data_IF_680404442725
#
_entry.id   IF_680404442725
#
_cell.length_a   1.000
_cell.length_b   1.000
_cell.length_c   1.000
_cell.angle_alpha   90.00
_cell.angle_beta   90.00
_cell.angle_gamma   90.00
#
_symmetry.space_group_name_H-M   'P 1'
#
loop_
_entity.id
_entity.type
_entity.pdbx_description
1 polymer ?
#
# COMPACT_ATOMS: atom_id res chain seq x y z
N UNK A 1 20.30 24.39 -25.21
CA UNK A 1 21.33 23.37 -24.50
C UNK A 1 21.77 22.70 -25.38
N UNK A 2 21.88 22.14 -26.61
CA UNK A 2 22.34 21.34 -27.43
C UNK A 2 23.73 21.51 -28.09
N UNK A 3 23.91 22.85 -28.24
CA UNK A 3 25.12 23.35 -29.05
C UNK A 3 26.45 22.99 -28.42
N UNK A 4 26.39 22.64 -26.81
CA UNK A 4 27.73 22.57 -26.17
C UNK A 4 28.14 20.92 -26.14
N UNK A 5 26.91 20.03 -26.85
CA UNK A 5 27.56 18.78 -26.72
C UNK A 5 28.18 18.27 -28.03
N UNK A 6 28.79 18.85 -28.87
CA UNK A 6 29.02 18.25 -30.29
C UNK A 6 30.63 18.74 -29.95
N UNK A 7 31.58 19.02 -28.71
CA UNK A 7 32.87 18.74 -28.20
C UNK A 7 33.31 17.94 -27.20
N UNK A 8 32.51 17.12 -26.74
CA UNK A 8 33.02 16.49 -25.97
C UNK A 8 33.44 14.81 -26.10
N UNK A 9 34.31 14.48 -26.12
CA UNK A 9 34.77 13.07 -26.42
C UNK A 9 33.91 11.83 -25.86
N UNK A 10 33.96 10.77 -26.54
CA UNK A 10 32.33 10.22 -26.28
C UNK A 10 32.92 9.01 -24.88
N UNK A 11 33.87 9.48 -24.65
CA UNK A 11 34.43 8.54 -23.06
C UNK A 11 33.87 9.92 -22.06
N UNK A 12 33.55 10.67 -22.28
CA UNK A 12 32.79 11.81 -21.34
C UNK A 12 31.59 11.67 -21.42
N UNK A 13 30.85 11.33 -22.39
CA UNK A 13 29.31 11.46 -22.79
C UNK A 13 29.22 10.35 -21.73
N UNK A 14 29.52 9.06 -22.07
CA UNK A 14 29.29 8.01 -21.03
C UNK A 14 28.81 8.44 -19.67
N UNK A 15 30.02 9.14 -19.30
CA UNK A 15 30.47 9.43 -17.87
C UNK A 15 29.70 10.15 -17.33
N UNK A 16 28.91 11.14 -18.26
CA UNK A 16 28.22 12.31 -17.65
C UNK A 16 26.41 11.71 -18.05
N UNK A 17 26.35 10.87 -18.28
CA UNK A 17 24.95 9.99 -17.73
C UNK A 17 24.67 9.14 -16.65
N UNK A 18 26.20 8.64 -16.13
CA UNK A 18 25.86 8.04 -14.80
C UNK A 18 25.69 9.39 -13.69
N UNK A 19 27.26 10.02 -13.82
CA UNK A 19 27.05 11.42 -12.86
C UNK A 19 26.28 12.41 -12.24
N UNK A 20 25.42 12.98 -13.63
CA UNK A 20 24.62 13.99 -13.80
C UNK A 20 23.14 13.25 -12.86
N UNK A 21 22.39 12.14 -12.92
CA UNK A 21 21.46 11.30 -12.11
C UNK A 21 22.16 11.44 -10.78
N UNK A 22 23.21 10.75 -10.28
CA UNK A 22 23.92 10.83 -9.04
C UNK A 22 24.06 11.91 -8.28
N UNK A 23 24.03 13.09 -9.10
CA UNK A 23 24.37 14.31 -8.59
C UNK A 23 22.63 14.70 -8.21
N UNK A 24 22.09 14.95 -8.85
CA UNK A 24 20.57 15.03 -8.99
C UNK A 24 20.13 14.21 -7.46
N UNK A 25 20.31 12.87 -7.27
CA UNK A 25 19.82 12.08 -6.12
C UNK A 25 20.93 12.72 -4.96
N UNK A 26 21.65 12.99 -4.54
CA UNK A 26 22.44 13.27 -3.22
C UNK A 26 21.76 14.62 -3.38
N UNK A 27 21.53 15.67 -4.26
CA UNK A 27 20.74 16.87 -3.65
C UNK A 27 19.43 16.88 -3.48
N UNK A 28 18.87 16.27 -3.61
CA UNK A 28 17.43 15.73 -3.30
C UNK A 28 17.71 14.82 -1.98
N UNK A 29 18.48 14.18 -1.79
CA UNK A 29 18.86 13.33 -0.47
C UNK A 29 18.89 14.45 0.76
N UNK A 30 20.29 15.83 -0.22
CA UNK A 30 20.34 16.54 1.18
C UNK A 30 19.56 17.69 1.58
N UNK A 31 18.47 17.95 0.22
CA UNK A 31 17.28 18.80 0.74
C UNK A 31 16.32 18.23 1.50
N UNK A 32 16.11 16.84 1.49
CA UNK A 32 15.17 15.73 2.32
C UNK A 32 15.73 16.02 3.70
N UNK A 33 17.03 15.96 4.20
CA UNK A 33 17.67 15.93 5.31
C UNK A 33 17.37 17.40 5.61
N UNK A 34 17.67 18.43 5.03
CA UNK A 34 17.66 19.94 5.15
C UNK A 34 15.94 19.95 6.26
N UNK A 35 15.11 19.87 5.41
CA UNK A 35 13.52 19.50 5.47
C UNK A 35 13.32 18.91 6.64
N UNK A 36 13.58 17.62 6.62
CA UNK A 36 13.23 17.20 7.58
C UNK A 36 13.89 17.79 9.39
N UNK A 37 14.81 18.34 8.99
CA UNK A 37 15.67 19.26 10.33
C UNK A 37 15.33 20.50 10.35
N UNK A 38 14.89 21.18 9.28
CA UNK A 38 13.97 22.49 9.55
C UNK A 38 12.35 22.27 10.46
N UNK A 39 11.40 20.83 9.07
CA UNK A 39 10.30 20.61 9.99
C UNK A 39 10.41 20.12 11.68
N UNK A 40 11.29 19.31 11.93
CA UNK A 40 11.48 19.00 13.62
C UNK A 40 12.10 20.00 14.29
N UNK A 41 12.50 20.91 13.68
CA UNK A 41 12.60 22.38 14.54
C UNK A 41 11.33 23.44 15.24
N UNK A 42 10.44 23.42 13.50
CA UNK A 42 8.81 24.22 13.90
C UNK A 42 8.54 23.19 14.68
N UNK A 43 8.53 22.16 14.95
CA UNK A 43 7.34 20.92 15.49
C UNK A 43 7.89 21.18 17.23
N UNK A 44 9.45 20.85 17.55
CA UNK A 44 9.61 21.88 18.33
C UNK A 44 9.29 23.09 18.74
N UNK A 45 9.75 23.70 18.15
CA UNK A 45 9.15 25.17 18.74
C UNK A 45 7.90 25.33 18.68
N UNK A 46 7.03 25.00 18.03
CA UNK A 46 5.65 24.79 18.48
C UNK A 46 4.70 24.62 19.35
N UNK A 47 5.71 23.21 19.59
CA UNK A 47 4.95 22.17 21.09
C UNK A 47 5.20 23.17 22.45
N UNK A 48 6.69 23.80 22.39
CA UNK A 48 7.03 24.29 23.68
C UNK A 48 5.80 25.90 23.54
N UNK A 49 5.69 26.30 22.60
CA UNK A 49 4.71 27.71 22.53
C UNK A 49 3.18 27.47 23.00
N UNK A 50 2.98 26.41 22.40
CA UNK A 50 1.32 25.76 22.66
C UNK A 50 1.09 25.27 23.63
N UNK A 51 2.10 24.86 24.66
CA UNK A 51 1.67 23.52 25.58
C UNK A 51 1.39 22.37 25.02
N UNK A 52 1.68 21.41 23.97
CA UNK A 52 0.99 20.59 23.55
C UNK A 52 1.52 19.27 24.51
N UNK A 53 0.77 18.50 24.74
CA UNK A 53 1.17 16.85 25.06
C UNK A 53 2.38 16.32 24.41
N UNK A 54 2.91 15.75 24.85
CA UNK A 54 4.09 15.35 24.46
C UNK A 54 3.85 13.78 23.72
N UNK A 55 2.86 13.13 24.45
CA UNK A 55 1.88 11.92 23.50
C UNK A 55 0.89 12.40 22.01
N UNK A 56 1.05 13.67 21.84
CA UNK A 56 1.02 13.92 20.28
C UNK A 56 1.99 14.77 19.59
N UNK A 57 2.90 14.91 20.46
CA UNK A 57 4.24 15.30 19.21
C UNK A 57 5.37 14.10 19.19
N UNK A 58 5.18 13.00 19.67
CA UNK A 58 5.93 11.87 19.16
C UNK A 58 5.34 11.18 18.03
N UNK A 59 3.70 11.22 17.54
CA UNK A 59 3.30 10.22 16.55
C UNK A 59 3.45 11.45 15.12
N UNK A 60 2.91 12.74 16.13
CA UNK A 60 3.39 14.05 14.48
C UNK A 60 4.62 13.81 14.27
N UNK A 61 6.11 13.74 14.74
CA UNK A 61 6.95 13.66 14.19
C UNK A 61 7.45 12.54 13.42
N UNK A 62 7.11 11.45 14.02
CA UNK A 62 6.85 10.15 13.40
C UNK A 62 6.38 10.34 12.22
N UNK A 63 5.21 10.36 11.85
CA UNK A 63 4.19 10.95 10.23
C UNK A 63 4.88 11.84 9.94
N UNK A 64 5.69 12.99 9.59
CA UNK A 64 6.24 13.96 9.36
C UNK A 64 7.95 13.47 8.96
N UNK A 65 8.23 12.80 9.67
CA UNK A 65 9.82 11.77 9.13
C UNK A 65 9.18 10.53 7.94
N UNK A 66 8.17 9.97 8.25
CA UNK A 66 7.86 8.70 7.28
C UNK A 66 7.33 9.75 6.48
N UNK A 67 6.52 10.89 6.23
CA UNK A 67 6.08 11.11 5.10
C UNK A 67 7.62 12.15 4.48
N UNK A 68 8.72 12.67 4.99
CA UNK A 68 9.90 13.11 4.41
C UNK A 68 10.99 12.02 3.85
N UNK A 69 10.72 11.07 4.26
CA UNK A 69 11.51 9.72 4.11
C UNK A 69 10.79 9.16 2.45
N UNK A 70 9.18 8.84 2.57
CA UNK A 70 8.76 8.54 1.72
C UNK A 70 8.68 9.51 0.65
N UNK A 71 8.78 11.18 0.30
CA UNK A 71 8.89 11.80 -0.82
C UNK A 71 9.88 11.64 -1.67
N UNK A 72 11.20 11.51 -0.65
CA UNK A 72 12.65 11.35 -0.79
C UNK A 72 12.98 10.22 -1.76
N UNK A 73 12.20 8.64 -0.97
CA UNK A 73 12.20 7.73 -2.00
C UNK A 73 12.06 7.69 -2.93
N UNK A 74 10.41 8.35 -3.23
CA UNK A 74 10.11 8.42 -4.30
C UNK A 74 10.95 9.22 -5.66
N UNK A 75 11.18 10.46 -4.72
CA UNK A 75 12.26 11.73 -5.84
C UNK A 75 13.52 10.87 -6.38
N UNK A 76 13.79 10.00 -5.57
CA UNK A 76 15.04 8.95 -5.75
C UNK A 76 14.66 7.90 -6.76
N UNK A 77 13.61 7.27 -6.82
CA UNK A 77 13.42 6.02 -7.87
C UNK A 77 12.92 6.72 -9.43
N UNK A 78 12.49 7.79 -8.89
CA UNK A 78 12.25 8.88 -10.09
C UNK A 78 13.41 9.12 -11.22
N UNK A 79 14.35 9.53 -10.24
CA UNK A 79 15.90 9.59 -11.12
C UNK A 79 16.46 8.53 -11.87
N UNK A 80 15.91 7.04 -10.84
CA UNK A 80 16.39 5.69 -10.84
C UNK A 80 15.47 5.14 -12.49
N UNK A 81 14.67 6.55 -13.05
CA UNK A 81 14.00 5.61 -14.09
C UNK A 81 12.34 4.69 -13.34
N UNK A 82 12.43 4.90 -12.29
CA UNK A 82 10.77 4.28 -11.51
C UNK A 82 10.17 5.58 -11.19
N UNK A 83 9.52 6.06 -12.16
CA UNK A 83 8.68 6.63 -11.95
C UNK A 83 7.30 6.37 -10.67
N UNK A 84 7.06 7.40 -10.01
CA UNK A 84 5.55 7.20 -8.47
C UNK A 84 4.31 6.53 -9.27
N UNK A 85 4.02 6.81 -10.90
CA UNK A 85 3.19 6.19 -11.73
C UNK A 85 3.13 4.47 -11.93
N UNK A 86 4.28 4.19 -12.42
CA UNK A 86 4.48 3.31 -12.31
C UNK A 86 4.43 2.34 -11.32
N UNK A 87 4.61 2.83 -9.97
CA UNK A 87 5.32 1.79 -8.65
C UNK A 87 3.41 2.15 -8.18
N UNK A 88 2.86 3.12 -8.76
CA UNK A 88 0.91 2.83 -8.37
C UNK A 88 0.53 1.90 -9.05
N UNK A 89 0.70 1.69 -10.85
CA UNK A 89 0.49 0.58 -11.50
C UNK A 89 0.31 -0.66 -10.89
N UNK A 90 1.56 -0.65 -10.38
CA UNK A 90 2.02 -1.92 -10.39
C UNK A 90 1.28 -2.64 -8.90
N UNK A 91 1.09 -1.45 -7.91
CA UNK A 91 0.49 -2.31 -7.15
C UNK A 91 -0.87 -1.98 -7.03
N UNK A 92 -1.96 -1.28 -7.75
CA UNK A 92 -3.15 -1.56 -8.32
C UNK A 92 -3.56 -2.47 -9.03
N UNK A 93 -2.39 -2.98 -10.05
CA UNK A 93 -2.53 -4.41 -10.41
C UNK A 93 -2.63 -5.36 -9.78
N UNK A 94 -1.57 -5.19 -9.00
CA UNK A 94 -1.31 -6.73 -7.69
C UNK A 94 -3.02 -6.67 -7.13
N UNK A 95 -3.50 -5.46 -6.64
CA UNK A 95 -4.37 -5.37 -6.08
C UNK A 95 -5.71 -5.91 -6.86
N UNK A 96 -5.76 -5.89 -7.74
CA UNK A 96 -6.53 -6.22 -9.00
C UNK A 96 -6.84 -7.51 -8.62
N UNK A 97 -5.81 -8.20 -8.92
CA UNK A 97 -5.70 -9.47 -9.22
C UNK A 97 -5.84 -9.91 -7.76
N UNK A 98 -5.44 -9.74 -6.95
CA UNK A 98 -5.75 -10.10 -5.12
C UNK A 98 -7.10 -9.90 -5.19
N UNK A 99 -8.09 -8.94 -5.49
CA UNK A 99 -8.98 -8.51 -5.50
C UNK A 99 -9.91 -9.73 -6.49
N UNK A 100 -9.54 -10.19 -7.18
CA UNK A 100 -10.18 -10.79 -8.74
C UNK A 100 -10.06 -12.34 -8.06
N UNK A 101 -8.68 -12.80 -7.16
CA UNK A 101 -8.61 -13.86 -6.32
C UNK A 101 -9.58 -14.15 -5.48
N UNK A 102 -9.91 -13.14 -4.96
CA UNK A 102 -10.89 -13.52 -3.59
C UNK A 102 -12.08 -13.55 -4.04
N UNK A 103 -12.68 -12.68 -5.38
CA UNK A 103 -13.91 -13.20 -5.86
C UNK A 103 -13.94 -14.58 -6.26
N UNK A 104 -12.89 -15.26 -6.71
CA UNK A 104 -13.11 -16.55 -7.25
C UNK A 104 -13.76 -17.37 -5.53
N UNK A 105 -12.33 -17.23 -4.52
CA UNK A 105 -12.49 -18.03 -3.73
C UNK A 105 -13.74 -18.23 -2.91
N UNK A 106 -14.77 -16.62 -3.21
CA UNK A 106 -16.00 -16.56 -2.32
C UNK A 106 -16.78 -17.64 -2.11
N UNK A 107 -17.18 -18.87 -2.95
CA UNK A 107 -18.05 -19.20 -3.51
C UNK A 107 -17.66 -20.39 -1.78
N UNK A 108 -16.29 -20.73 -2.32
CA UNK A 108 -15.58 -22.14 -1.50
C UNK A 108 -15.12 -21.67 0.16
N UNK A 109 -15.49 -20.21 0.30
CA UNK A 109 -15.63 -19.58 1.78
C UNK A 109 -16.61 -19.34 2.38
N UNK A 110 -18.00 -19.12 1.84
CA UNK A 110 -18.74 -19.10 2.26
C UNK A 110 -19.53 -20.34 2.24
N UNK A 111 -19.42 -21.79 1.70
CA UNK A 111 -19.60 -23.09 1.80
C UNK A 111 -18.77 -23.94 2.91
N UNK A 112 -17.65 -23.31 3.42
CA UNK A 112 -16.74 -23.43 4.57
C UNK A 112 -17.50 -22.74 5.89
N UNK A 113 -17.64 -21.58 5.62
CA UNK A 113 -19.18 -21.10 6.57
C UNK A 113 -19.91 -21.36 7.05
N UNK A 114 -20.53 -22.06 5.69
CA UNK A 114 -21.72 -22.66 6.25
C UNK A 114 -21.88 -24.03 6.75
N UNK A 115 -20.47 -24.68 6.32
CA UNK A 115 -20.27 -26.37 7.12
C UNK A 115 -20.14 -26.27 8.52
N UNK A 116 -19.23 -25.12 8.65
CA UNK A 116 -19.07 -24.46 10.31
C UNK A 116 -19.95 -24.31 11.52
N UNK A 117 -20.66 -23.81 10.81
CA UNK A 117 -22.18 -23.38 11.26
C UNK A 117 -22.94 -24.70 11.63
N UNK A 118 -23.04 -25.52 10.69
CA UNK A 118 -24.23 -26.48 10.64
C UNK A 118 -23.06 -27.33 11.57
N UNK A 119 -22.09 -27.46 11.51
CA UNK A 119 -21.13 -28.07 12.53
C UNK A 119 -21.32 -27.41 14.33
N UNK A 120 -21.36 -26.37 14.35
CA UNK A 120 -20.96 -25.57 15.98
C UNK A 120 -22.75 -25.39 16.48
N UNK A 121 -23.26 -25.17 15.59
CA UNK A 121 -24.53 -24.56 16.18
C UNK A 121 -25.48 -26.08 15.86
N UNK A 122 -25.46 -26.88 14.91
CA UNK A 122 -26.13 -28.46 15.11
C UNK A 122 -27.46 -27.74 15.14
N UNK A 123 -28.26 -27.34 14.23
CA UNK A 123 -29.37 -26.82 13.89
C UNK A 123 -30.55 -27.94 13.82
N UNK A 124 -29.71 -29.36 13.03
CA UNK A 124 -30.26 -30.37 13.38
C UNK A 124 -29.57 -31.33 13.25
N UNK A 125 -30.05 -32.73 14.16
CA UNK A 125 -29.57 -34.11 14.51
C UNK A 125 -29.84 -35.27 13.06
N UNK A 126 -29.21 -36.26 13.52
CA UNK A 126 -29.00 -37.17 12.71
C UNK A 126 -30.55 -37.99 12.40
N UNK A 127 -31.32 -38.03 11.78
CA UNK A 127 -32.74 -38.42 11.76
C UNK A 127 -33.24 -38.09 12.06
N UNK A 128 -33.36 -36.52 11.69
CA UNK A 128 -34.30 -35.59 11.92
C UNK A 128 -34.76 -35.61 10.05
N UNK A 129 -36.17 -35.17 9.71
CA UNK A 129 -37.13 -34.97 8.81
C UNK A 129 -36.79 -33.61 8.26
N UNK A 130 -35.97 -32.78 7.50
CA UNK A 130 -35.97 -31.58 7.44
C UNK A 130 -36.35 -31.56 6.00
N UNK A 131 -36.59 -30.03 5.78
CA UNK A 131 -37.21 -29.37 3.74
C UNK A 131 -36.36 -27.94 3.82
N UNK A 132 -35.32 -28.15 2.85
CA UNK A 132 -34.38 -27.12 2.55
C UNK A 132 -35.45 -26.41 1.33
N UNK A 133 -35.48 -25.56 1.75
CA UNK A 133 -35.68 -24.68 0.88
C UNK A 133 -35.10 -23.23 0.05
N UNK A 134 -35.59 -23.77 -1.21
CA UNK A 134 -34.45 -22.85 -2.00
C UNK A 134 -34.76 -21.01 -2.31
N UNK A 135 -36.00 -21.45 -1.90
CA UNK A 135 -37.03 -20.39 -2.03
C UNK A 135 -38.35 -20.08 -1.33
N UNK A 136 -38.76 -18.70 -0.52
CA UNK A 136 -39.85 -18.91 0.29
C UNK A 136 -41.41 -19.04 -0.13
N UNK A 137 -41.44 -19.38 -1.40
CA UNK A 137 -42.97 -18.95 -2.20
C UNK A 137 -42.75 -20.46 -3.03
N UNK A 138 -41.89 -21.47 -2.75
CA UNK A 138 -41.89 -22.58 -3.15
C UNK A 138 -41.67 -24.13 -2.32
N UNK A 139 -42.45 -24.98 -2.83
CA UNK A 139 -42.29 -26.69 -1.96
C UNK A 139 -41.04 -27.13 -2.03
N UNK A 140 -40.17 -27.17 -0.74
CA UNK A 140 -38.94 -27.15 -0.58
C UNK A 140 -38.23 -28.79 -0.77
N UNK A 141 -37.40 -29.08 -1.05
CA UNK A 141 -36.56 -30.86 -0.76
C UNK A 141 -36.58 -31.46 0.15
N UNK A 142 -37.56 -32.41 0.53
CA UNK A 142 -37.62 -32.80 1.77
C UNK A 142 -37.19 -33.77 1.81
N UNK A 143 -35.86 -34.47 2.68
CA UNK A 143 -35.09 -35.38 3.49
C UNK A 143 -35.00 -36.01 4.79
N UNK A 144 -34.74 -37.23 5.25
CA UNK A 144 -34.41 -37.47 6.41
C UNK A 144 -32.86 -37.28 6.23
N UNK A 145 -32.49 -36.67 7.46
CA UNK A 145 -30.63 -36.34 7.90
C UNK A 145 -30.17 -37.64 8.14
N UNK A 146 -29.13 -38.30 6.90
CA UNK A 146 -28.33 -39.20 7.42
C UNK A 146 -26.78 -39.43 7.60
#
# INVERSE_FOLDING_TARGET
>A
MQVLKTRLPDWIQDWLEVIIPGTQILLILFAAWLLQRVLRRIVRRASTHYQVPDELVLPMNGLIRWVVVASALLLVLERMGVSATVLWTAFTGFATVGAVAFFAAWSVLSNLFCALLIFTVRPFRIGDYIEVLDTAEKPGAKGRVV
#
